data_IF_573499654957
#
_entry.id   IF_573499654957
#
_cell.length_a   1.000
_cell.length_b   1.000
_cell.length_c   1.000
_cell.angle_alpha   90.00
_cell.angle_beta   90.00
_cell.angle_gamma   90.00
#
_symmetry.space_group_name_H-M   'P 1'
#
loop_
_entity.id
_entity.type
_entity.pdbx_description
1 polymer ?
#
# COMPACT_ATOMS: atom_id res chain seq x y z
N UNK A 1 17.82 -19.21 -2.72
CA UNK A 1 16.80 -18.80 -2.74
C UNK A 1 17.01 -17.46 -3.33
N UNK A 2 16.32 -17.00 -4.54
CA UNK A 2 16.37 -15.34 -4.95
C UNK A 2 16.06 -14.20 -4.43
N UNK A 3 16.88 -13.25 -4.44
CA UNK A 3 16.74 -12.00 -3.31
C UNK A 3 15.10 -12.14 -3.52
N UNK A 4 14.45 -11.65 -4.15
CA UNK A 4 13.45 -11.36 -4.32
C UNK A 4 12.03 -12.07 -3.63
N UNK A 5 12.26 -13.18 -3.87
CA UNK A 5 11.55 -14.09 -2.89
C UNK A 5 11.50 -13.91 -1.70
N UNK A 6 12.54 -13.43 -1.25
CA UNK A 6 12.93 -13.31 0.42
C UNK A 6 11.89 -11.85 0.79
N UNK A 7 11.97 -10.81 -0.32
CA UNK A 7 11.17 -9.56 0.51
C UNK A 7 9.72 -10.09 -0.39
N UNK A 8 9.08 -10.17 -1.08
CA UNK A 8 7.86 -10.64 -1.20
C UNK A 8 7.49 -11.88 -0.21
N UNK A 9 8.12 -12.81 0.51
CA UNK A 9 7.63 -13.29 1.60
C UNK A 9 7.44 -12.56 2.79
N UNK A 10 8.90 -11.35 3.06
CA UNK A 10 8.90 -10.61 4.01
C UNK A 10 7.26 -9.23 3.62
N UNK A 11 7.33 -8.92 2.94
CA UNK A 11 6.12 -8.09 2.53
C UNK A 11 4.65 -8.54 2.75
N UNK A 12 4.19 -10.13 2.58
CA UNK A 12 3.08 -11.03 2.97
C UNK A 12 3.04 -11.26 3.89
N UNK A 13 4.23 -11.34 5.05
CA UNK A 13 3.88 -11.35 6.16
C UNK A 13 3.52 -9.94 6.77
N UNK A 14 4.62 -9.08 6.76
CA UNK A 14 3.73 -7.55 7.42
C UNK A 14 2.13 -7.12 7.16
N UNK A 15 2.05 -7.92 5.99
CA UNK A 15 0.67 -7.80 5.18
C UNK A 15 -0.60 -8.34 5.97
N UNK A 16 0.13 -9.75 6.52
CA UNK A 16 -0.61 -11.02 7.17
C UNK A 16 -0.97 -10.44 8.30
N UNK A 17 0.16 -9.69 9.34
CA UNK A 17 -0.13 -9.46 10.84
C UNK A 17 -0.69 -8.00 10.92
N UNK A 18 -1.37 -7.35 9.77
CA UNK A 18 -2.31 -5.87 10.15
C UNK A 18 -3.22 -5.88 11.23
N UNK A 19 -3.58 -7.11 10.49
CA UNK A 19 -5.02 -7.29 11.80
C UNK A 19 -4.92 -7.19 13.31
N UNK A 20 -3.58 -8.24 13.65
CA UNK A 20 -3.22 -8.03 14.90
C UNK A 20 -2.53 -6.72 15.00
N UNK A 21 -1.51 -6.15 14.44
CA UNK A 21 -0.89 -4.52 14.31
C UNK A 21 -2.14 -3.89 14.45
N UNK A 22 -3.12 -3.76 14.08
CA UNK A 22 -4.04 -2.64 14.63
C UNK A 22 -5.10 -2.96 15.76
N UNK A 23 -5.11 -4.14 16.27
CA UNK A 23 -5.76 -4.34 17.29
C UNK A 23 -4.85 -4.06 18.52
N UNK A 24 -3.33 -3.98 18.54
CA UNK A 24 -2.10 -3.62 19.52
C UNK A 24 -2.08 -2.47 19.42
N UNK A 25 -1.90 -2.07 17.75
CA UNK A 25 -1.56 -0.22 17.81
C UNK A 25 -2.56 0.06 17.26
N UNK A 26 -3.59 1.01 18.02
CA UNK A 26 -4.44 1.80 17.39
C UNK A 26 -4.73 3.10 16.32
N UNK A 27 -2.96 3.39 16.11
CA UNK A 27 -2.51 4.24 14.96
C UNK A 27 -1.82 3.62 13.70
N UNK A 28 -1.31 2.28 14.00
CA UNK A 28 0.08 1.87 12.98
C UNK A 28 -0.09 1.66 12.03
N UNK A 29 -1.76 1.13 11.32
CA UNK A 29 -2.11 0.59 10.11
C UNK A 29 -1.46 1.42 9.11
N UNK A 30 -1.05 2.59 8.44
CA UNK A 30 -0.34 3.39 7.55
C UNK A 30 1.27 2.86 7.45
N UNK A 31 1.66 2.33 8.46
CA UNK A 31 2.98 1.69 8.43
C UNK A 31 3.14 0.70 8.07
N UNK A 32 2.16 -0.32 8.30
CA UNK A 32 2.30 -1.77 8.32
C UNK A 32 1.91 -1.73 6.86
N UNK A 33 1.33 -0.99 6.10
CA UNK A 33 0.86 -1.14 4.97
C UNK A 33 2.09 -0.60 3.67
N UNK A 34 2.67 0.98 4.56
CA UNK A 34 3.76 1.54 3.83
C UNK A 34 4.91 0.82 3.85
N UNK A 35 5.54 0.00 4.61
CA UNK A 35 6.53 -1.37 4.98
C UNK A 35 6.57 -2.47 3.90
N UNK A 36 5.21 -2.87 3.55
CA UNK A 36 4.84 -4.41 2.53
C UNK A 36 4.65 -3.71 1.60
N UNK A 37 4.16 -2.13 1.14
CA UNK A 37 4.57 -1.84 -0.10
C UNK A 37 5.81 -1.55 -0.63
N UNK A 38 6.70 -0.95 0.08
CA UNK A 38 8.47 -0.96 0.01
C UNK A 38 9.06 -2.37 -0.55
N UNK A 39 8.74 -3.28 0.44
CA UNK A 39 9.28 -4.77 -0.14
C UNK A 39 8.36 -5.33 -1.20
N UNK A 40 7.23 -4.87 -1.90
CA UNK A 40 6.66 -5.01 -3.17
C UNK A 40 7.22 -5.01 -3.73
N UNK A 41 7.21 -3.67 -3.72
CA UNK A 41 8.27 -2.55 -4.64
C UNK A 41 9.97 -2.86 -4.70
N UNK A 42 10.36 -3.01 -3.79
CA UNK A 42 11.99 -3.18 -4.06
C UNK A 42 11.80 -4.95 -4.74
N UNK A 43 11.35 -5.80 -4.53
CA UNK A 43 11.19 -7.55 -4.90
C UNK A 43 10.90 -7.31 -6.43
N UNK A 44 9.72 -6.52 -6.73
CA UNK A 44 9.66 -6.54 -8.30
C UNK A 44 10.97 -5.16 -9.17
N UNK A 45 12.09 -4.09 -8.31
CA UNK A 45 12.73 -3.92 -8.85
C UNK A 45 13.88 -4.84 -9.06
N UNK A 46 14.07 -5.78 -8.20
CA UNK A 46 15.15 -6.72 -8.32
C UNK A 46 14.51 -7.77 -9.12
N UNK A 47 13.51 -8.02 -9.91
CA UNK A 47 12.82 -9.05 -10.44
C UNK A 47 12.90 -8.44 -12.46
N UNK A 48 12.60 -7.69 -12.21
CA UNK A 48 12.43 -6.93 -13.57
C UNK A 48 12.14 -4.96 -13.45
N UNK A 49 12.68 -4.36 -13.14
CA UNK A 49 12.07 -3.04 -13.33
C UNK A 49 12.18 -2.56 -14.24
N UNK A 50 12.11 -2.48 -15.61
CA UNK A 50 11.43 -1.94 -16.60
C UNK A 50 10.08 -2.55 -16.69
N UNK A 51 9.68 -3.92 -16.14
CA UNK A 51 8.49 -3.97 -16.10
C UNK A 51 7.59 -2.89 -14.84
N UNK A 52 7.92 -3.14 -13.84
CA UNK A 52 7.39 -2.41 -12.51
C UNK A 52 6.43 -0.63 -13.42
N UNK A 53 7.42 0.04 -14.27
CA UNK A 53 6.83 1.03 -14.90
C UNK A 53 5.31 0.71 -15.61
N UNK A 54 5.26 -0.58 -16.66
CA UNK A 54 4.59 -1.11 -17.00
C UNK A 54 3.11 -1.24 -16.19
N UNK A 55 3.66 -1.51 -14.89
CA UNK A 55 2.57 -2.40 -14.22
C UNK A 55 1.74 -1.08 -13.60
N UNK A 56 1.96 -0.09 -13.16
CA UNK A 56 2.20 0.91 -12.58
C UNK A 56 1.23 2.27 -13.62
N UNK A 57 1.58 2.29 -14.83
CA UNK A 57 1.20 3.73 -15.66
C UNK A 57 0.07 3.30 -16.27
N UNK A 58 -0.06 2.20 -17.28
CA UNK A 58 -1.32 2.20 -17.87
C UNK A 58 -2.63 2.46 -16.99
N UNK A 59 -2.80 1.60 -15.97
CA UNK A 59 -4.22 2.20 -15.18
C UNK A 59 -4.52 3.27 -14.93
N UNK A 60 -3.54 4.21 -14.53
CA UNK A 60 -3.86 5.43 -14.58
C UNK A 60 -4.42 6.04 -15.62
N UNK A 61 -4.14 5.85 -17.22
CA UNK A 61 -4.28 6.44 -18.08
C UNK A 61 -6.04 5.78 -18.67
N UNK A 62 -6.20 4.91 -17.73
CA UNK A 62 -8.05 4.41 -17.53
C UNK A 62 -9.29 5.21 -17.60
N UNK A 63 -10.16 5.32 -18.07
CA UNK A 63 -11.50 6.04 -17.80
C UNK A 63 -11.40 6.49 -15.69
N UNK A 64 -11.48 5.27 -15.26
CA UNK A 64 -11.48 5.08 -13.43
C UNK A 64 -10.21 5.44 -13.09
N UNK A 65 -9.24 5.03 -13.47
CA UNK A 65 -8.10 6.05 -13.29
C UNK A 65 -7.63 7.56 -13.62
N UNK A 66 -8.29 7.82 -14.51
CA UNK A 66 -8.24 9.57 -14.87
C UNK A 66 -9.41 10.27 -13.97
N UNK A 67 -10.44 9.86 -13.83
CA UNK A 67 -11.34 10.05 -13.07
C UNK A 67 -10.80 10.29 -11.42
N UNK A 68 -10.32 9.06 -11.10
CA UNK A 68 -9.49 9.14 -9.80
C UNK A 68 -8.66 10.43 -9.80
N UNK A 69 -7.74 10.25 -10.97
CA UNK A 69 -6.50 11.62 -10.96
C UNK A 69 -7.31 12.98 -10.87
N UNK A 70 -8.51 13.14 -11.59
CA UNK A 70 -9.03 14.36 -11.31
C UNK A 70 -9.65 14.84 -10.33
N UNK A 71 -10.11 13.69 -9.44
CA UNK A 71 -10.73 14.13 -8.48
C UNK A 71 -9.88 14.36 -7.20
N UNK A 72 -8.51 13.43 -7.33
CA UNK A 72 -7.13 13.93 -6.26
C UNK A 72 -6.99 15.08 -7.17
N UNK A 73 -6.66 15.87 -7.77
CA UNK A 73 -6.72 17.09 -8.65
C UNK A 73 -7.59 18.06 -7.73
N UNK A 74 -8.75 17.90 -7.58
CA UNK A 74 -9.94 18.71 -7.36
C UNK A 74 -9.70 18.81 -5.83
N UNK A 75 -9.70 18.10 -5.03
CA UNK A 75 -9.41 17.69 -3.63
C UNK A 75 -8.02 18.43 -3.50
N UNK A 76 -7.10 18.39 -4.26
CA UNK A 76 -5.70 18.98 -3.82
C UNK A 76 -6.14 20.70 -4.14
N UNK A 77 -6.74 20.86 -5.05
CA UNK A 77 -7.28 22.69 -5.64
C UNK A 77 -7.98 23.13 -4.17
N UNK A 78 -9.09 21.95 -3.54
CA UNK A 78 -9.71 22.88 -2.18
C UNK A 78 -8.83 22.81 -1.37
N UNK A 79 -7.76 21.82 -0.71
CA UNK A 79 -7.14 22.30 0.25
C UNK A 79 -6.08 23.12 0.28
N UNK A 80 -5.61 23.47 -0.70
CA UNK A 80 -4.99 24.74 -1.14
C UNK A 80 -5.81 26.20 -1.46
N UNK A 81 -7.35 26.29 -1.51
CA UNK A 81 -8.40 27.15 -1.12
C UNK A 81 -8.38 27.20 0.88
N UNK A 82 -8.51 26.77 1.60
CA UNK A 82 -8.96 26.51 2.48
C UNK A 82 -8.05 27.87 3.27
N UNK A 83 -8.82 28.06 4.42
CA UNK A 83 -7.61 29.41 5.21
C UNK A 83 -7.02 28.60 5.85
N UNK A 84 -6.46 27.44 6.15
CA UNK A 84 -5.41 26.89 6.88
C UNK A 84 -4.22 25.74 6.28
N UNK A 85 -4.03 25.81 4.74
CA UNK A 85 -3.40 24.90 4.00
C UNK A 85 -2.25 24.37 4.68
N UNK A 86 -1.44 24.67 5.49
CA UNK A 86 -0.44 24.34 6.03
C UNK A 86 -1.09 23.05 6.97
N UNK A 87 -2.36 23.14 7.83
CA UNK A 87 -2.78 21.91 8.23
C UNK A 87 -3.29 20.89 7.15
N UNK A 88 -4.04 21.29 6.20
CA UNK A 88 -4.49 20.42 4.87
C UNK A 88 -3.06 19.55 4.64
N UNK A 89 -2.08 20.44 4.86
CA UNK A 89 -0.93 20.03 3.87
C UNK A 89 -0.51 18.86 4.63
N UNK A 90 -0.21 18.76 6.02
CA UNK A 90 0.04 18.17 7.01
C UNK A 90 -0.51 17.03 7.13
N UNK A 91 -1.95 16.83 7.14
CA UNK A 91 -2.72 16.02 6.89
C UNK A 91 -2.99 15.54 5.58
N UNK A 92 -2.87 15.84 4.08
CA UNK A 92 -2.53 15.12 3.15
C UNK A 92 -0.84 14.25 3.13
N UNK A 93 -0.07 14.87 3.96
CA UNK A 93 1.02 14.63 4.00
C UNK A 93 1.05 12.87 5.18
N UNK A 94 -0.17 13.13 5.73
CA UNK A 94 -0.17 11.44 6.62
C UNK A 94 -0.79 10.75 5.84
N UNK A 95 -2.25 10.78 4.90
CA UNK A 95 -3.31 10.32 4.28
C UNK A 95 -2.47 9.65 2.62
N UNK A 96 -1.67 10.87 1.79
CA UNK A 96 -1.29 10.44 0.71
C UNK A 96 -0.36 9.39 0.64
N UNK A 97 1.12 8.85 1.59
CA UNK A 97 1.67 8.13 1.44
C UNK A 97 1.11 6.79 1.88
N UNK A 98 -0.68 6.62 2.63
CA UNK A 98 -0.95 5.84 2.87
C UNK A 98 -2.01 5.07 1.40
N UNK A 99 -2.31 6.05 0.69
CA UNK A 99 -3.16 6.03 -0.84
C UNK A 99 -2.47 5.10 -1.66
N UNK A 100 -0.87 6.08 -1.68
CA UNK A 100 0.30 5.39 -2.64
C UNK A 100 0.91 4.09 -2.43
N UNK A 101 0.63 3.23 -1.03
CA UNK A 101 1.64 2.18 -0.81
C UNK A 101 -0.07 1.10 -0.93
N UNK A 102 -1.43 1.58 -0.70
CA UNK A 102 -2.64 0.81 -1.08
C UNK A 102 -2.46 0.45 -2.68
N UNK A 103 -2.39 1.17 -3.26
CA UNK A 103 -2.11 1.43 -4.92
C UNK A 103 -0.84 0.37 -5.54
N UNK A 104 0.02 0.61 -4.75
CA UNK A 104 1.49 -0.03 -5.14
C UNK A 104 1.24 -1.52 -4.84
N UNK A 105 0.56 -2.09 -3.51
CA UNK A 105 0.30 -3.60 -3.32
C UNK A 105 -0.41 -3.96 -4.63
N UNK A 106 -1.69 -3.19 -4.61
CA UNK A 106 -2.40 -3.86 -5.54
C UNK A 106 -2.56 -4.17 -7.10
N UNK A 107 -1.31 -3.50 -7.31
CA UNK A 107 -0.48 -3.30 -8.76
C UNK A 107 0.54 -4.83 -8.49
N UNK A 108 1.38 -4.78 -7.57
CA UNK A 108 2.69 -5.33 -6.91
C UNK A 108 2.87 -7.01 -6.80
N UNK A 109 1.23 -7.19 -5.87
CA UNK A 109 1.58 -8.02 -4.75
C UNK A 109 0.85 -9.43 -6.14
N UNK A 110 -0.30 -9.21 -6.88
CA UNK A 110 -0.99 -10.36 -7.61
C UNK A 110 0.26 -11.05 -8.08
N UNK A 111 -0.35 -12.57 -8.18
CA UNK A 111 0.85 -13.71 -8.85
C UNK A 111 2.19 -13.43 -8.22
N UNK A 112 2.24 -12.77 -6.98
CA UNK A 112 3.60 -13.14 -6.28
C UNK A 112 3.49 -13.03 -4.70
N UNK A 113 2.09 -13.24 -4.38
CA UNK A 113 1.89 -13.46 -2.83
C UNK A 113 2.12 -14.68 -2.74
N UNK A 114 3.00 -15.32 -1.38
CA UNK A 114 3.32 -16.94 -1.28
C UNK A 114 2.18 -17.66 -1.02
N UNK A 115 1.90 -19.38 -0.92
CA UNK A 115 0.20 -19.32 -1.00
C UNK A 115 0.48 -19.49 1.10
N UNK A 116 1.42 -19.29 1.73
CA UNK A 116 1.30 -19.23 3.20
C UNK A 116 0.26 -18.22 3.56
N UNK A 117 0.40 -17.09 2.56
CA UNK A 117 0.08 -15.65 3.62
C UNK A 117 -1.65 -15.44 3.25
N UNK A 118 -2.18 -16.03 2.83
CA UNK A 118 -3.83 -16.57 3.31
C UNK A 118 -3.71 -17.09 4.71
N UNK A 119 -3.39 -17.91 4.85
CA UNK A 119 -4.11 -18.96 5.75
C UNK A 119 -3.21 -18.34 7.15
N UNK A 120 -1.86 -17.43 7.03
CA UNK A 120 -1.61 -16.91 7.87
C UNK A 120 -2.49 -15.21 8.18
N UNK A 121 -2.97 -14.68 7.29
CA UNK A 121 -3.93 -13.77 7.36
C UNK A 121 -4.96 -13.89 7.94
N UNK A 122 -5.59 -15.17 7.88
CA UNK A 122 -6.63 -16.12 8.35
C UNK A 122 -6.21 -15.63 9.69
N UNK A 123 -5.50 -16.62 10.43
CA UNK A 123 -4.69 -16.47 11.83
C UNK A 123 -4.64 -15.18 12.55
N UNK A 124 -3.93 -14.35 11.59
CA UNK A 124 -3.97 -13.23 12.30
C UNK A 124 -5.01 -12.55 12.99
N UNK A 125 -6.28 -12.40 11.72
CA UNK A 125 -7.52 -12.25 11.97
C UNK A 125 -8.20 -12.38 12.88
N UNK A 126 -8.11 -14.15 13.71
CA UNK A 126 -8.52 -14.93 14.20
C UNK A 126 -8.13 -14.45 15.84
N UNK A 127 -6.59 -14.68 15.67
CA UNK A 127 -5.77 -13.90 16.68
C UNK A 127 -6.06 -12.15 17.27
N UNK A 128 -6.40 -11.14 16.39
CA UNK A 128 -6.70 -10.17 16.60
C UNK A 128 -8.11 -10.02 17.09
N UNK A 129 -8.93 -10.74 16.59
CA UNK A 129 -10.40 -11.18 17.53
C UNK A 129 -10.61 -11.28 19.02
N UNK A 130 -9.05 -11.72 19.82
CA UNK A 130 -9.04 -12.53 20.83
C UNK A 130 -8.38 -11.82 21.93
N UNK A 131 -7.80 -10.51 20.79
CA UNK A 131 -6.64 -9.46 21.00
C UNK A 131 -8.01 -8.64 22.27
#
# INVERSE_FOLDING_TARGET
MHPSRRLYAAGAVALAAMPLAMALANRSSPLVVGIAALLFLAGRCLEDAGAVRRLLLPPLATPPGLAALVFLAWCAATLAWTPFPALSLRMAGEFVPTLVAAYLLVRLAPGRMPGFAAPLSAAMVVLAGLT
#
